data_IF_444399295682
#
_entry.id   IF_444399295682
#
_cell.length_a   1.000
_cell.length_b   1.000
_cell.length_c   1.000
_cell.angle_alpha   90.00
_cell.angle_beta   90.00
_cell.angle_gamma   90.00
#
_symmetry.space_group_name_H-M   'P 1'
#
loop_
_entity.id
_entity.type
_entity.pdbx_description
1 polymer ?
#
# COMPACT_ATOMS: atom_id res chain seq x y z
N UNK A 1 12.42 5.80 -17.96
CA UNK A 1 11.34 6.10 -17.24
C UNK A 1 11.02 5.63 -16.13
N UNK A 2 11.70 6.30 -14.78
CA UNK A 2 11.50 6.29 -13.72
C UNK A 2 10.23 5.47 -12.97
N UNK A 3 9.89 4.66 -12.83
CA UNK A 3 8.99 4.16 -11.83
C UNK A 3 9.04 4.89 -10.32
N UNK A 4 8.54 6.34 -10.53
CA UNK A 4 8.42 6.81 -9.18
C UNK A 4 6.77 6.70 -8.95
N UNK A 5 6.47 5.65 -7.77
CA UNK A 5 5.36 5.78 -7.66
C UNK A 5 5.24 7.34 -6.53
N UNK A 6 3.71 8.10 -7.11
CA UNK A 6 3.66 9.56 -6.64
C UNK A 6 2.19 9.14 -5.78
N UNK A 7 2.54 9.79 -4.74
CA UNK A 7 1.07 10.51 -3.70
C UNK A 7 0.02 10.27 -4.58
N UNK A 8 -0.37 11.64 -5.85
CA UNK A 8 -1.37 11.36 -6.59
C UNK A 8 -1.68 10.20 -7.04
N UNK A 9 -1.11 9.41 -7.48
CA UNK A 9 -1.60 8.00 -7.83
C UNK A 9 -2.15 7.33 -6.53
N UNK A 10 -2.11 7.64 -5.70
CA UNK A 10 -2.40 6.86 -4.48
C UNK A 10 -4.02 6.90 -4.38
N UNK A 11 -4.44 5.90 -4.09
CA UNK A 11 -6.03 4.98 -3.61
C UNK A 11 -6.27 6.06 -2.17
N UNK A 12 -5.47 6.09 -1.56
CA UNK A 12 -5.67 6.77 -0.36
C UNK A 12 -4.69 7.86 0.48
N UNK A 13 -5.06 8.66 0.99
CA UNK A 13 -4.72 9.97 0.98
C UNK A 13 -3.87 9.77 2.93
N UNK A 14 -4.80 8.91 3.93
CA UNK A 14 -4.50 8.45 5.07
C UNK A 14 -3.53 6.98 5.17
N UNK A 15 -3.25 6.62 6.10
CA UNK A 15 -2.64 5.08 6.61
C UNK A 15 -3.61 4.70 7.24
N UNK A 16 -4.16 3.43 6.21
CA UNK A 16 -4.86 2.75 7.44
C UNK A 16 -4.72 1.95 8.28
N UNK A 17 -3.53 2.05 9.06
CA UNK A 17 -3.33 1.35 10.39
C UNK A 17 -3.07 2.57 11.29
N UNK A 18 -2.88 3.56 11.10
CA UNK A 18 -2.80 4.67 12.13
C UNK A 18 -3.49 6.17 11.78
N UNK A 19 -4.09 6.22 10.62
CA UNK A 19 -4.76 7.36 9.71
C UNK A 19 -3.79 8.39 10.09
N UNK A 20 -2.44 8.68 10.02
CA UNK A 20 -1.64 9.55 9.57
C UNK A 20 -1.80 9.65 8.06
N UNK A 21 -1.53 11.13 8.03
CA UNK A 21 -0.58 11.24 6.50
C UNK A 21 0.05 10.27 5.67
N UNK A 22 -0.06 9.51 4.17
CA UNK A 22 0.76 8.67 3.74
C UNK A 22 1.76 9.26 3.18
N UNK A 23 3.28 8.49 3.41
CA UNK A 23 4.30 9.47 2.15
C UNK A 23 4.94 8.82 1.04
N UNK A 24 5.31 9.31 0.76
CA UNK A 24 5.79 8.80 -0.94
C UNK A 24 7.14 8.70 -0.98
N UNK A 25 7.20 8.62 0.31
CA UNK A 25 9.12 7.22 0.36
C UNK A 25 8.02 5.56 0.60
N UNK A 26 6.94 5.37 0.99
CA UNK A 26 6.20 4.45 1.95
C UNK A 26 4.89 3.95 1.06
N UNK A 27 5.38 3.99 -0.40
CA UNK A 27 4.34 3.75 -1.66
C UNK A 27 4.18 2.42 -1.66
N UNK A 28 3.21 1.66 -1.68
CA UNK A 28 3.16 0.42 -2.87
C UNK A 28 2.27 0.09 -3.98
N UNK A 29 2.83 -1.13 -4.55
CA UNK A 29 1.34 -1.20 -5.81
C UNK A 29 0.69 -2.69 -5.36
N UNK A 30 -0.22 -2.47 -4.82
CA UNK A 30 -0.85 -3.73 -4.53
C UNK A 30 -2.51 -3.82 -5.37
N UNK A 31 -2.71 -4.61 -6.35
CA UNK A 31 -3.80 -5.31 -7.54
C UNK A 31 -4.04 -4.11 -8.69
N UNK A 32 -2.44 -3.23 -9.20
CA UNK A 32 -2.72 -2.53 -9.89
C UNK A 32 -2.60 -1.17 -9.40
N UNK A 33 -2.84 -0.46 -8.02
CA UNK A 33 -3.30 0.41 -7.50
C UNK A 33 -2.44 0.66 -6.52
N UNK A 34 -1.91 1.97 -6.63
CA UNK A 34 -1.20 3.24 -6.08
C UNK A 34 -0.91 2.65 -4.27
N UNK A 35 -1.28 2.18 -3.11
CA UNK A 35 -1.30 2.48 -2.08
C UNK A 35 -0.34 3.04 -0.98
N UNK A 36 -0.56 4.23 -0.05
CA UNK A 36 0.17 4.58 0.24
C UNK A 36 0.23 4.68 2.14
N UNK A 37 1.49 4.72 2.27
CA UNK A 37 1.48 4.79 3.92
C UNK A 37 2.51 5.28 4.61
N UNK A 38 2.18 5.66 6.19
CA UNK A 38 3.00 6.90 7.07
C UNK A 38 4.61 6.66 7.22
N UNK A 39 4.14 5.02 7.27
CA UNK A 39 6.15 4.55 7.10
C UNK A 39 6.32 3.36 6.33
N UNK A 40 7.12 2.93 6.08
CA UNK A 40 7.80 1.56 5.39
C UNK A 40 6.93 0.45 6.38
N UNK A 41 7.48 0.39 7.40
CA UNK A 41 7.13 -0.67 8.51
C UNK A 41 5.48 -0.49 8.51
N UNK A 42 4.80 0.38 8.05
CA UNK A 42 3.17 0.00 7.78
C UNK A 42 2.91 -0.70 6.00
N UNK A 43 3.51 -0.17 5.56
CA UNK A 43 3.31 -0.99 3.77
C UNK A 43 4.05 -2.64 4.34
N UNK A 44 5.22 -3.01 4.72
CA UNK A 44 5.41 -4.43 4.92
C UNK A 44 3.90 -4.99 5.75
N UNK A 45 4.17 -4.43 6.64
CA UNK A 45 2.77 -4.86 7.18
C UNK A 45 1.46 -5.23 6.15
N UNK A 46 1.29 -4.38 5.20
CA UNK A 46 0.32 -4.39 4.66
C UNK A 46 0.73 -5.29 3.54
N UNK A 47 1.76 -5.49 2.70
CA UNK A 47 2.02 -6.35 2.02
C UNK A 47 1.86 -8.19 2.67
N UNK A 48 2.61 -8.09 3.86
CA UNK A 48 2.04 -9.36 4.47
C UNK A 48 0.98 -9.99 4.50
N UNK A 49 -0.41 -9.40 5.46
CA UNK A 49 -1.44 -9.34 5.14
C UNK A 49 -2.79 -9.34 3.70
N UNK A 50 -2.00 -8.48 2.75
CA UNK A 50 -2.12 -8.29 1.64
C UNK A 50 -2.01 -9.87 0.83
N UNK A 51 -0.69 -10.24 0.94
CA UNK A 51 -0.77 -11.74 0.26
C UNK A 51 -1.46 -12.59 0.87
N UNK A 52 -1.73 -12.53 2.17
CA UNK A 52 -2.37 -13.27 2.96
C UNK A 52 -3.75 -13.31 2.52
N UNK A 53 -4.26 -12.02 2.37
CA UNK A 53 -5.57 -11.98 2.37
C UNK A 53 -6.12 -12.54 0.65
N UNK A 54 -5.06 -12.35 -0.30
CA UNK A 54 -5.10 -12.60 -1.42
C UNK A 54 -5.25 -14.24 -1.90
N UNK A 55 -4.35 -14.85 -1.03
CA UNK A 55 -4.45 -16.20 -0.84
C UNK A 55 -5.60 -16.99 -0.08
N UNK A 56 -6.44 -16.72 0.48
CA UNK A 56 -7.73 -16.80 0.98
C UNK A 56 -8.81 -16.66 -0.14
N UNK A 57 -8.72 -15.24 -1.01
CA UNK A 57 -9.51 -14.93 -1.69
C UNK A 57 -9.34 -15.85 -2.92
N UNK A 58 -8.27 -16.62 -3.19
CA UNK A 58 -8.15 -17.33 -4.55
C UNK A 58 -8.63 -18.94 -4.25
N UNK A 59 -9.11 -18.87 -3.28
CA UNK A 59 -9.71 -20.06 -3.14
C UNK A 59 -11.41 -20.22 -2.56
N UNK A 60 -11.91 -20.78 -4.24
CA UNK A 60 -12.68 -21.48 -4.02
C UNK A 60 -12.82 -21.94 -6.23
#
# INVERSE_FOLDING_TARGET
MTDTLDLADCVNTHCPWSGDPVSADSLTIYRGKVVGFCNPGCRDKFEKAAAQFDAAMQGN
#
